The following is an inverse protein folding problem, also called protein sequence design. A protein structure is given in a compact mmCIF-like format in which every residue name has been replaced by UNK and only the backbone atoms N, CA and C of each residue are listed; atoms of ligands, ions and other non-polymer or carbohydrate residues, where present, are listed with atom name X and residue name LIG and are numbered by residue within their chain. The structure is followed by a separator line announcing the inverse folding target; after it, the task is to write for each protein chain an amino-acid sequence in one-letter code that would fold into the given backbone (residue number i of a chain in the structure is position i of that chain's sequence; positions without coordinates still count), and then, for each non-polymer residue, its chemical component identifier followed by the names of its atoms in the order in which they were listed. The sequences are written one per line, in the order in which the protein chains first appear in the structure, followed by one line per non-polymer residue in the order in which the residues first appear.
data_IF_417330729271
#
_entry.id   IF_417330729271
#
_cell.length_a   1.000
_cell.length_b   1.000
_cell.length_c   1.000
_cell.angle_alpha   90.00
_cell.angle_beta   90.00
_cell.angle_gamma   90.00
#
_symmetry.space_group_name_H-M   'P 1'
#
loop_
_entity.id
_entity.type
_entity.pdbx_description
1 polymer ?
#
# COMPACT_ATOMS: atom_id res chain seq x y z
N UNK A 1 -3.07 -16.65 8.95
CA UNK A 1 -1.68 -16.35 9.08
C UNK A 1 -1.70 -15.42 7.60
N UNK A 2 -0.93 -14.64 7.37
CA UNK A 2 -0.49 -13.96 6.62
C UNK A 2 0.50 -14.71 6.01
N UNK A 3 0.56 -15.19 5.10
CA UNK A 3 1.82 -15.85 4.19
C UNK A 3 2.51 -14.76 3.64
N UNK A 4 3.44 -13.81 4.11
CA UNK A 4 4.39 -12.89 3.33
C UNK A 4 5.25 -13.85 2.44
N UNK A 5 4.99 -14.08 1.44
CA UNK A 5 6.35 -15.23 0.35
C UNK A 5 7.22 -14.18 0.05
N UNK A 6 7.21 -12.95 -0.29
CA UNK A 6 8.12 -11.86 -0.45
C UNK A 6 7.85 -10.60 0.31
N UNK A 7 9.12 -9.77 0.68
CA UNK A 7 9.38 -8.36 0.94
C UNK A 7 9.74 -7.47 -0.18
N UNK A 8 8.56 -6.32 -0.11
CA UNK A 8 9.23 -5.43 -0.83
C UNK A 8 10.13 -4.55 -0.33
N UNK A 9 10.55 -3.95 0.79
CA UNK A 9 11.33 -3.87 1.42
C UNK A 9 13.03 -3.82 1.60
N UNK A 10 13.03 -3.28 0.46
CA UNK A 10 15.32 -3.32 0.32
C UNK A 10 15.59 -3.48 1.83
N UNK A 11 16.88 -4.34 1.59
CA UNK A 11 18.08 -4.38 2.14
C UNK A 11 18.30 -2.98 3.11
N UNK A 12 18.20 -1.76 2.01
CA UNK A 12 18.56 -0.25 3.25
C UNK A 12 17.24 0.36 2.93
N UNK A 13 16.52 0.67 3.66
CA UNK A 13 14.93 1.56 3.76
C UNK A 13 15.45 2.57 2.81
N UNK A 14 14.88 2.85 1.79
CA UNK A 14 14.89 4.33 1.15
C UNK A 14 13.42 4.91 0.73
N UNK A 15 12.75 4.92 1.57
CA UNK A 15 11.16 5.42 1.39
C UNK A 15 10.83 6.97 1.20
N UNK A 16 11.45 7.31 2.43
CA UNK A 16 11.69 8.80 2.70
C UNK A 16 12.54 9.26 1.93
N UNK A 17 13.38 9.05 1.32
CA UNK A 17 14.70 9.68 0.58
C UNK A 17 14.69 9.43 -0.78
N UNK A 18 14.23 8.29 -1.46
CA UNK A 18 13.99 7.93 -2.76
C UNK A 18 12.52 7.99 -3.42
N UNK A 19 12.73 9.06 -4.26
CA UNK A 19 11.46 10.00 -5.45
C UNK A 19 11.80 8.49 -6.61
N UNK A 20 10.40 8.44 -6.96
CA UNK A 20 10.65 7.56 -8.29
C UNK A 20 11.21 8.26 -9.28
N UNK A 21 11.45 7.91 -10.72
CA UNK A 21 11.69 8.61 -11.11
C UNK A 21 10.60 9.27 -12.56
N UNK A 22 9.79 8.51 -12.53
CA UNK A 22 9.03 8.71 -13.27
C UNK A 22 7.39 8.50 -12.45
N UNK A 23 6.68 9.80 -12.56
CA UNK A 23 5.08 9.40 -11.60
C UNK A 23 4.07 10.24 -12.49
N UNK A 24 4.07 9.57 -13.53
CA UNK A 24 2.78 10.34 -14.42
C UNK A 24 1.39 9.84 -13.92
N UNK A 25 1.19 8.93 -12.78
CA UNK A 25 0.15 8.02 -12.48
C UNK A 25 -0.69 9.35 -11.58
N UNK A 26 -1.84 9.78 -11.65
CA UNK A 26 -2.54 10.29 -10.57
C UNK A 26 -2.56 9.27 -9.05
N UNK A 27 -2.32 8.04 -8.80
CA UNK A 27 -2.43 7.36 -8.19
C UNK A 27 -0.71 7.78 -6.78
N UNK A 28 0.13 8.32 -7.75
CA UNK A 28 1.80 8.54 -6.76
C UNK A 28 0.82 9.82 -5.57
N UNK A 29 -0.28 11.07 -6.02
CA UNK A 29 -0.58 11.52 -5.04
C UNK A 29 -0.77 10.71 -3.71
N UNK A 30 -1.71 10.14 -3.52
CA UNK A 30 -2.33 9.85 -2.39
C UNK A 30 -1.11 8.32 -1.49
N UNK A 31 -0.35 7.92 -2.53
CA UNK A 31 1.07 7.51 -2.34
C UNK A 31 1.66 7.89 -1.48
N UNK A 32 2.04 9.83 -1.94
CA UNK A 32 3.20 9.73 -1.00
C UNK A 32 2.65 10.58 0.05
N UNK A 33 1.39 10.53 -0.15
CA UNK A 33 0.35 10.71 1.30
C UNK A 33 1.04 9.81 2.74
N UNK A 34 1.09 8.42 1.39
CA UNK A 34 0.62 6.98 2.92
C UNK A 34 2.23 7.15 3.22
N UNK A 35 3.30 7.57 2.56
CA UNK A 35 4.98 7.82 2.94
C UNK A 35 4.95 8.70 3.68
N UNK A 36 3.84 9.60 4.12
CA UNK A 36 4.24 11.00 5.30
C UNK A 36 3.28 10.18 6.37
N UNK A 37 2.64 9.93 6.41
CA UNK A 37 1.23 8.97 7.49
C UNK A 37 2.19 7.83 8.08
N UNK A 38 3.08 7.21 6.90
CA UNK A 38 3.93 6.37 7.72
C UNK A 38 5.04 6.50 8.88
N UNK A 39 5.51 7.80 8.14
CA UNK A 39 6.57 8.80 9.23
C UNK A 39 5.99 8.92 10.17
N UNK A 40 4.46 9.61 10.52
CA UNK A 40 4.34 9.89 11.08
C UNK A 40 3.45 8.89 12.43
N UNK A 41 3.54 7.62 12.22
CA UNK A 41 3.03 6.60 12.78
C UNK A 41 4.24 5.68 13.39
N UNK A 42 5.76 5.87 12.53
CA UNK A 42 6.58 5.15 13.09
C UNK A 42 7.57 6.43 14.05
N UNK A 43 7.15 7.44 14.35
CA UNK A 43 7.70 8.33 15.05
C UNK A 43 6.95 8.88 16.46
N UNK A 44 5.05 8.11 15.96
CA UNK A 44 4.62 8.18 17.37
C UNK A 44 4.59 7.35 18.81
N UNK A 45 4.27 8.12 19.40
CA UNK A 45 4.07 7.10 20.72
C UNK A 45 2.87 6.66 20.65
N UNK A 46 2.83 4.93 21.07
CA UNK A 46 2.26 3.72 21.25
C UNK A 46 1.92 3.99 22.36
N UNK A 47 0.85 4.15 23.00
CA UNK A 47 0.07 4.43 24.15
C UNK A 47 -1.63 4.51 24.45
N UNK A 48 -1.85 4.41 25.54
CA UNK A 48 -3.51 4.62 25.57
C UNK A 48 -3.64 6.06 25.80
N UNK A 49 -2.67 6.85 26.38
CA UNK A 49 -2.40 8.37 26.59
C UNK A 49 -2.67 9.49 25.24
N UNK A 50 -2.04 8.31 24.42
CA UNK A 50 -1.79 9.05 23.15
C UNK A 50 -2.06 8.49 21.60
N UNK A 51 -3.44 8.53 21.80
CA UNK A 51 -4.31 7.32 20.31
C UNK A 51 -4.26 7.68 19.08
N UNK A 52 -3.46 8.77 19.31
CA UNK A 52 -2.97 9.63 17.37
C UNK A 52 -2.57 8.42 16.65
N UNK A 53 -1.97 7.11 17.05
CA UNK A 53 -1.55 6.34 16.46
C UNK A 53 -2.69 5.69 15.09
N UNK A 54 -3.94 5.36 16.52
CA UNK A 54 -5.63 5.42 15.62
C UNK A 54 -5.69 6.05 14.59
N UNK A 55 -5.69 7.19 14.95
CA UNK A 55 -5.69 8.36 13.01
C UNK A 55 -4.70 7.73 12.77
N UNK A 56 -3.30 7.81 12.83
CA UNK A 56 -2.46 7.44 11.58
C UNK A 56 -2.88 6.06 10.92
N UNK A 57 -3.46 5.03 12.07
CA UNK A 57 -3.56 4.07 11.29
C UNK A 57 -4.12 3.70 10.58
N UNK A 58 -5.73 4.58 10.76
CA UNK A 58 -7.41 4.99 9.94
C UNK A 58 -6.51 5.39 8.40
N UNK A 59 -5.97 6.56 8.65
CA UNK A 59 -5.53 7.47 8.01
C UNK A 59 -4.85 6.81 6.46
N UNK A 60 -3.94 5.75 6.88
CA UNK A 60 -2.53 5.26 6.71
C UNK A 60 -3.47 4.01 5.42
N UNK A 61 -4.33 3.16 6.55
CA UNK A 61 -5.24 2.27 5.48
C UNK A 61 -6.25 3.07 4.24
N UNK A 62 -6.58 3.97 4.64
CA UNK A 62 -7.60 4.82 3.83
C UNK A 62 -7.09 5.18 2.84
N UNK A 63 -5.61 5.73 3.05
CA UNK A 63 -4.89 6.00 1.84
C UNK A 63 -4.44 4.92 0.87
N UNK A 64 -3.46 3.94 1.59
CA UNK A 64 -3.54 2.46 0.58
C UNK A 64 -4.54 2.07 0.03
N UNK A 65 -5.76 2.48 0.37
CA UNK A 65 -7.14 1.66 -0.93
C UNK A 65 -6.86 2.85 -1.69
N UNK A 66 -7.10 4.26 -1.13
CA UNK A 66 -7.29 5.43 -2.55
C UNK A 66 -6.23 5.68 -2.98
N UNK A 67 -4.96 5.11 -2.80
CA UNK A 67 -3.92 4.43 -3.89
C UNK A 67 -4.91 3.80 -5.36
N UNK A 68 -5.30 2.65 -4.99
CA UNK A 68 -5.72 1.85 -5.89
C UNK A 68 -6.77 2.15 -6.27
N UNK A 69 -7.76 2.69 -5.45
CA UNK A 69 -8.87 3.59 -6.22
C UNK A 69 -8.40 4.63 -7.64
N UNK A 70 -7.79 5.49 -6.88
CA UNK A 70 -7.53 6.66 -7.87
C UNK A 70 -6.68 5.85 -9.13
N UNK A 71 -5.91 4.51 -9.29
CA UNK A 71 -5.07 4.00 -10.04
C UNK A 71 -6.52 3.50 -11.22
N UNK A 72 -7.28 2.48 -10.08
CA UNK A 72 -8.54 1.75 -11.46
C UNK A 72 -9.32 3.10 -11.70
N UNK A 73 -9.87 3.88 -11.42
CA UNK A 73 -10.93 4.71 -11.91
C UNK A 73 -11.01 5.83 -11.92
N UNK A 74 -9.56 6.88 -12.19
CA UNK A 74 -9.42 7.79 -12.51
C UNK A 74 -7.85 7.69 -13.56
N UNK A 75 -7.18 6.93 -13.49
CA UNK A 75 -5.37 6.52 -13.89
C UNK A 75 -6.40 5.71 -15.14
N UNK A 76 -7.18 4.63 -14.87
CA UNK A 76 -7.55 4.01 -16.29
C UNK A 76 -8.47 4.30 -16.72
N UNK A 77 -9.22 5.74 -16.59
CA UNK A 77 -9.89 6.42 -17.74
C UNK A 77 -8.82 7.05 -18.70
N UNK A 78 -7.59 7.67 -18.18
CA UNK A 78 -6.73 7.94 -19.48
C UNK A 78 -6.84 7.55 -21.03
N UNK A 79 -6.95 6.49 -21.27
CA UNK A 79 -7.11 6.07 -22.47
C UNK A 79 -7.43 4.77 -22.39
N UNK A 80 -7.68 3.95 -23.39
CA UNK A 80 -8.18 2.04 -23.85
C UNK A 80 -6.65 1.67 -23.74
N UNK A 81 -5.75 2.30 -23.49
CA UNK A 81 -4.28 1.19 -23.45
C UNK A 81 -3.93 1.26 -21.52
N UNK A 82 -4.40 2.35 -20.74
CA UNK A 82 -4.33 2.38 -19.60
C UNK A 82 -5.16 1.66 -19.23
N UNK A 83 -6.44 1.63 -19.28
CA UNK A 83 -7.80 0.75 -18.86
C UNK A 83 -7.14 -1.03 -19.12
N UNK A 84 -6.43 -1.62 -20.16
CA UNK A 84 -5.99 -2.18 -20.12
C UNK A 84 -4.97 -3.34 -19.69
N UNK A 85 -3.68 -1.87 -19.59
CA UNK A 85 -2.71 -2.49 -18.79
C UNK A 85 -3.23 -2.74 -17.12
N UNK A 86 -3.81 -1.60 -16.56
CA UNK A 86 -4.23 -1.50 -15.51
C UNK A 86 -4.95 -2.66 -15.08
N UNK A 87 -6.21 -3.18 -16.05
CA UNK A 87 -7.14 -4.09 -15.66
C UNK A 87 -6.51 -5.45 -15.63
N UNK A 88 -5.12 -5.44 -16.67
CA UNK A 88 -4.40 -6.57 -16.50
C UNK A 88 -3.79 -6.96 -15.65
N UNK A 89 -3.26 -5.62 -14.71
CA UNK A 89 -1.84 -5.68 -13.99
C UNK A 89 -2.79 -5.82 -12.56
N UNK A 90 -4.21 -5.72 -12.33
CA UNK A 90 -5.23 -6.26 -11.25
C UNK A 90 -5.75 -7.64 -11.65
N UNK A 91 -5.96 -8.10 -12.25
CA UNK A 91 -6.16 -9.34 -12.89
C UNK A 91 -4.66 -10.58 -12.33
N UNK A 92 -3.36 -9.59 -12.90
CA UNK A 92 -2.00 -10.81 -12.36
C UNK A 92 -2.02 -10.91 -10.52
N UNK A 93 -2.18 -9.41 -10.23
CA UNK A 93 -2.54 -9.58 -8.80
C UNK A 93 -3.02 -10.82 -8.24
N UNK A 94 -4.29 -10.82 -8.39
CA UNK A 94 -5.67 -11.71 -8.48
C UNK A 94 -4.84 -12.89 -8.42
N UNK A 95 -4.43 -13.39 -9.55
CA UNK A 95 -4.28 -14.55 -9.80
C UNK A 95 -2.74 -14.93 -9.10
N UNK A 96 -1.96 -14.38 -8.75
CA UNK A 96 -0.69 -14.36 -7.99
C UNK A 96 -1.32 -14.07 -6.39
N UNK A 97 -2.29 -14.49 -6.06
CA UNK A 97 -2.93 -13.45 -4.74
C UNK A 97 -1.89 -14.07 -3.28
N UNK A 98 -0.73 -14.92 -3.32
CA UNK A 98 0.19 -15.25 -2.55
C UNK A 98 1.37 -14.04 -2.91
N UNK A 99 1.77 -13.56 -3.67
CA UNK A 99 3.06 -12.83 -3.91
C UNK A 99 1.99 -11.76 -3.65
N UNK A 100 1.31 -11.06 -4.02
CA UNK A 100 0.71 -10.41 -3.15
C UNK A 100 -0.51 -10.21 -1.93
N UNK A 101 0.03 -10.93 -1.43
CA UNK A 101 -0.67 -11.62 0.15
C UNK A 101 -0.71 -10.32 0.95
N UNK A 102 0.44 -9.15 0.94
CA UNK A 102 -0.04 -7.61 1.66
C UNK A 102 -1.09 -6.78 1.28
N UNK A 103 -1.40 -6.70 -0.06
CA UNK A 103 -2.40 -6.21 -0.54
C UNK A 103 -4.06 -7.09 -0.07
N UNK A 104 -4.28 -8.15 -0.10
CA UNK A 104 -4.69 -8.95 -0.08
C UNK A 104 -5.41 -9.55 1.19
N UNK A 105 -4.76 -9.91 2.31
CA UNK A 105 -4.78 -10.63 3.46
C UNK A 105 -4.75 -9.35 4.76
N UNK A 106 -3.76 -8.47 4.19
CA UNK A 106 -3.64 -6.92 5.31
C UNK A 106 -4.79 -5.32 4.57
N UNK A 107 -4.08 -5.03 3.23
CA UNK A 107 -4.57 -3.53 3.52
C UNK A 107 -6.23 -3.97 2.67
N UNK A 108 -6.54 -5.19 2.48
CA UNK A 108 -7.93 -5.13 2.10
C UNK A 108 -8.64 -5.19 3.43
N UNK A 109 -8.42 -6.63 4.04
CA UNK A 109 -8.66 -7.08 5.57
C UNK A 109 -8.96 -5.69 6.39
N UNK A 110 -7.73 -5.39 6.38
CA UNK A 110 -7.84 -4.29 7.70
C UNK A 110 -8.56 -3.12 7.32
N UNK A 111 -8.68 -2.40 6.32
CA UNK A 111 -9.45 -1.49 6.07
C UNK A 111 -11.08 -2.21 5.68
N UNK A 112 -11.24 -3.51 5.67
CA UNK A 112 -12.78 -4.13 5.98
C UNK A 112 -13.00 -3.77 7.42
N UNK A 113 -12.55 -4.21 8.27
CA UNK A 113 -12.25 -4.13 9.33
C UNK A 113 -12.58 -2.85 9.96
N UNK A 114 -12.11 -2.41 10.01
CA UNK A 114 -11.79 -0.28 9.93
C UNK A 114 -13.45 0.32 9.57
N UNK A 115 -13.77 0.00 8.37
CA UNK A 115 -14.75 0.85 7.22
C UNK A 115 -16.30 -0.22 7.74
N UNK A 116 -16.66 -0.98 7.90
CA UNK A 116 -17.44 -2.12 8.54
C UNK A 116 -17.58 -2.43 10.27
N UNK A 117 -16.75 -2.75 10.89
CA UNK A 117 -16.90 -2.81 12.07
C UNK A 117 -15.85 -1.78 13.34
N UNK A 118 -15.47 -0.52 12.89
CA UNK A 118 -14.36 0.13 13.38
C UNK A 118 -13.60 -0.55 14.49
N UNK A 119 -13.03 -1.83 13.90
CA UNK A 119 -12.31 -2.79 14.51
C UNK A 119 -10.82 -2.66 14.15
N UNK A 120 -9.86 -2.49 15.18
CA UNK A 120 -8.47 -2.29 14.82
C UNK A 120 -7.77 -3.88 14.61
N UNK A 121 -7.88 -4.32 13.83
CA UNK A 121 -6.95 -5.55 13.47
C UNK A 121 -5.29 -6.08 14.21
N UNK A 122 -5.10 -4.35 14.76
CA UNK A 122 -4.12 -4.39 15.86
C UNK A 122 -4.28 -4.13 17.03
N UNK A 123 -3.19 -4.52 17.85
CA UNK A 123 -3.33 -3.72 19.41
C UNK A 123 -1.81 -3.24 20.21
N UNK A 124 -1.69 -3.13 20.98
CA UNK A 124 -0.44 -2.51 21.41
C UNK A 124 0.10 -3.22 22.32
N UNK A 125 1.16 -3.85 22.08
CA UNK A 125 2.16 -4.67 23.10
C UNK A 125 3.29 -3.54 23.20
N UNK A 126 4.23 -4.56 24.58
CA UNK A 126 5.77 -4.41 24.44
C UNK A 126 6.38 -3.75 23.23
N UNK A 127 6.14 -4.42 22.16
CA UNK A 127 7.06 -4.64 20.99
C UNK A 127 6.68 -3.78 19.30
N UNK A 128 5.39 -3.04 19.98
CA UNK A 128 4.49 -1.85 19.38
C UNK A 128 2.89 -2.26 18.72
N UNK A 129 2.88 -2.46 17.42
CA UNK A 129 1.78 -2.45 17.10
C UNK A 129 1.35 -4.15 16.55
N UNK A 130 0.74 -4.93 17.43
CA UNK A 130 0.79 -6.60 17.35
C UNK A 130 -0.31 -7.14 16.55
N UNK A 131 -0.42 -7.30 15.26
CA UNK A 131 -1.51 -7.41 14.47
C UNK A 131 -2.21 -8.93 14.69
N UNK A 132 -3.31 -8.61 15.05
CA UNK A 132 -4.09 -9.51 16.11
C UNK A 132 -4.06 -10.87 14.83
N UNK A 133 -4.35 -11.17 13.46
CA UNK A 133 -5.05 -12.67 12.59
C UNK A 133 -3.48 -12.87 11.92
N UNK A 134 -2.13 -12.28 12.06
CA UNK A 134 -1.28 -12.67 11.90
C UNK A 134 0.20 -12.89 12.78
N UNK A 135 -0.05 -12.20 14.33
CA UNK A 135 1.55 -12.29 14.85
C UNK A 135 2.18 -11.54 14.61
N UNK A 136 2.09 -10.62 13.40
CA UNK A 136 3.35 -10.43 13.22
C UNK A 136 3.04 -8.48 13.60
N UNK A 137 4.49 -7.73 13.83
CA UNK A 137 4.38 -6.39 13.96
C UNK A 137 3.31 -5.80 12.74
N UNK A 138 2.69 -5.07 12.99
CA UNK A 138 1.58 -3.85 12.71
C UNK A 138 2.42 -3.00 11.77
N UNK A 139 3.16 -2.20 12.27
CA UNK A 139 3.94 -1.58 11.60
C UNK A 139 4.48 -1.29 10.55
N UNK A 140 5.27 -2.72 10.25
CA UNK A 140 6.11 -3.57 9.20
C UNK A 140 5.22 -3.62 8.49
N UNK A 141 3.77 -4.68 8.82
CA UNK A 141 2.85 -4.77 7.59
C UNK A 141 2.43 -3.65 6.97
N UNK A 142 2.62 -2.34 7.52
CA UNK A 142 2.07 -1.09 6.97
C UNK A 142 2.73 -0.67 5.89
N UNK A 143 3.98 -0.70 6.46
CA UNK A 143 5.48 -0.35 5.92
C UNK A 143 5.73 -1.13 4.27
N UNK A 144 5.69 -2.63 4.38
CA UNK A 144 5.36 -3.42 3.41
C UNK A 144 4.32 -2.78 2.55
N UNK A 145 2.96 -2.90 2.93
CA UNK A 145 2.27 -2.35 2.14
C UNK A 145 2.23 -1.30 1.19
N UNK A 146 3.47 0.16 1.88
CA UNK A 146 3.80 0.96 1.44
C UNK A 146 4.55 0.47 0.51
N UNK A 147 5.51 -0.21 0.70
CA UNK A 147 6.95 -0.96 -0.43
C UNK A 147 6.13 -1.21 -1.99
N UNK A 148 5.26 -1.82 -1.08
CA UNK A 148 4.45 -2.82 -2.21
C UNK A 148 3.97 -1.63 -3.41
N UNK A 149 3.41 -0.52 -2.56
CA UNK A 149 1.77 0.01 -3.46
C UNK A 149 3.15 0.93 -4.55
N UNK A 150 4.30 1.19 -4.14
CA UNK A 150 5.77 1.96 -4.50
C UNK A 150 5.97 0.82 -6.05
N UNK A 151 6.50 -0.14 -5.63
CA UNK A 151 6.35 -1.22 -6.48
C UNK A 151 5.78 -1.91 -7.23
N UNK A 152 4.60 -1.61 -7.33
CA UNK A 152 3.15 -1.61 -8.45
C UNK A 152 3.52 -0.13 -8.67
N UNK A 153 3.33 0.58 -8.35
CA UNK A 153 3.37 1.99 -9.23
C UNK A 153 4.33 2.25 -10.22
N UNK A 154 5.58 1.90 -9.71
CA UNK A 154 6.87 2.21 -10.37
C UNK A 154 6.74 1.12 -11.87
N UNK A 155 6.41 -0.44 -11.24
CA UNK A 155 6.12 -1.09 -12.45
C UNK A 155 5.08 -0.89 -13.72
N UNK A 156 3.76 0.10 -13.17
CA UNK A 156 2.82 0.03 -13.94
C UNK A 156 3.69 1.58 -14.82
N UNK A 157 4.19 2.31 -14.32
CA UNK A 157 4.53 3.68 -15.09
C UNK A 157 5.86 3.23 -16.40
N UNK A 158 6.55 2.06 -15.84
CA UNK A 158 7.52 1.16 -17.08
C UNK A 158 6.84 0.80 -18.13
N UNK A 159 5.79 -0.45 -17.92
CA UNK A 159 4.76 -1.06 -19.02
C UNK A 159 3.73 -0.17 -19.75
N UNK A 160 3.17 1.19 -19.14
CA UNK A 160 2.85 2.15 -20.05
C UNK A 160 3.57 2.90 -21.24
N UNK A 161 5.21 2.86 -20.65
CA UNK A 161 6.25 4.36 -21.11
C UNK A 161 6.75 2.92 -22.51
N UNK A 162 6.69 1.44 -22.47
CA UNK A 162 7.02 0.83 -23.18
C UNK A 162 6.40 0.34 -24.33
N UNK A 163 4.82 0.29 -23.94
CA UNK A 163 4.07 0.15 -24.63
C UNK A 163 3.71 0.80 -25.95
N UNK A 164 4.05 2.32 -25.32
CA UNK A 164 4.63 3.85 -25.99
C UNK A 164 4.93 3.88 -26.63
N UNK A 165 6.42 3.15 -26.59
CA UNK A 165 7.44 3.28 -27.55
C UNK A 165 7.44 2.72 -28.78
N UNK A 166 6.56 1.17 -28.28
CA UNK A 166 6.35 0.12 -29.47
C UNK A 166 5.71 0.50 -30.87
N UNK A 167 4.85 1.47 -30.28
CA UNK A 167 4.02 2.40 -31.28
C UNK A 167 4.36 3.64 -32.19
N UNK A 168 5.27 4.32 -31.80
CA UNK A 168 6.44 5.06 -32.89
C UNK A 168 7.19 4.47 -33.92
#
# INVERSE_FOLDING_TARGET
MIALVKSFIPRRSDIFTRISSRTTLKAWKPFYECVGILFQLQNSDLDDDHPEWRIYWFAGLALLRTVGHVLDKIDGTTSDQHRRIINATWESWKRNRAENAIFWDFVEQERNNLLKTYEFGVEIDDEGLLHKESGRDGGQLFREAVYWWRFQLEKLEQELTDQTSIKR
#
